data_IF_294654770244
#
_entry.id   IF_294654770244
#
_cell.length_a   1.000
_cell.length_b   1.000
_cell.length_c   1.000
_cell.angle_alpha   90.00
_cell.angle_beta   90.00
_cell.angle_gamma   90.00
#
_symmetry.space_group_name_H-M   'P 1'
#
loop_
_entity.id
_entity.type
_entity.pdbx_description
1 polymer ?
#
# COMPACT_ATOMS: atom_id res chain seq x y z
N UNK A 1 -10.56 -11.23 -33.11
CA UNK A 1 -10.34 -12.33 -32.64
C UNK A 1 -10.56 -12.60 -30.59
N UNK A 2 -11.34 -12.30 -30.45
CA UNK A 2 -11.90 -11.92 -28.75
C UNK A 2 -10.90 -12.57 -28.04
N UNK A 3 -10.31 -12.65 -27.47
CA UNK A 3 -9.40 -13.29 -26.29
C UNK A 3 -10.26 -13.96 -25.49
N UNK A 4 -10.51 -14.80 -25.08
CA UNK A 4 -11.84 -15.46 -24.28
C UNK A 4 -11.36 -15.37 -23.10
N UNK A 5 -12.37 -14.51 -22.09
CA UNK A 5 -12.70 -14.44 -20.26
C UNK A 5 -11.93 -15.36 -19.77
N UNK A 6 -11.96 -16.85 -20.58
CA UNK A 6 -11.19 -18.17 -19.72
C UNK A 6 -9.72 -17.73 -19.73
N UNK A 7 -8.76 -17.34 -20.21
CA UNK A 7 -7.88 -17.20 -20.49
C UNK A 7 -7.06 -15.86 -19.03
N UNK A 8 -8.53 -14.94 -19.09
CA UNK A 8 -8.13 -14.19 -18.54
C UNK A 8 -7.78 -14.53 -16.63
N UNK A 9 -9.20 -15.19 -16.73
CA UNK A 9 -9.47 -15.69 -15.31
C UNK A 9 -8.28 -16.50 -14.47
N UNK A 10 -7.45 -17.27 -15.23
CA UNK A 10 -6.54 -18.06 -14.88
C UNK A 10 -5.02 -17.11 -14.53
N UNK A 11 -4.70 -16.04 -15.22
CA UNK A 11 -4.10 -14.78 -14.68
C UNK A 11 -4.25 -14.37 -13.52
N UNK A 12 -5.12 -13.98 -13.26
CA UNK A 12 -5.96 -12.77 -12.13
C UNK A 12 -6.08 -13.93 -10.89
N UNK A 13 -6.28 -15.60 -10.89
CA UNK A 13 -6.07 -16.20 -9.85
C UNK A 13 -4.47 -16.57 -9.79
N UNK A 14 -4.37 -16.77 -10.61
CA UNK A 14 -2.22 -16.81 -10.16
C UNK A 14 -1.87 -15.59 -9.49
N UNK A 15 -2.09 -14.61 -9.78
CA UNK A 15 -1.87 -13.24 -8.83
C UNK A 15 -2.84 -12.54 -7.80
N UNK A 16 -3.40 -14.33 -7.09
CA UNK A 16 -3.63 -13.44 -6.05
C UNK A 16 -4.96 -13.19 -5.61
N UNK A 17 -5.61 -12.21 -6.83
CA UNK A 17 -6.76 -10.96 -6.88
C UNK A 17 -7.99 -11.91 -6.67
N UNK A 18 -8.73 -11.32 -5.36
CA UNK A 18 -10.05 -11.71 -4.83
C UNK A 18 -10.81 -10.43 -5.89
N UNK A 19 -12.54 -11.12 -6.64
CA UNK A 19 -13.22 -10.16 -6.99
C UNK A 19 -12.72 -9.19 -7.88
N UNK A 20 -11.41 -9.05 -8.76
CA UNK A 20 -11.02 -7.90 -9.44
C UNK A 20 -10.39 -6.82 -9.00
N UNK A 21 -9.93 -7.48 -7.33
CA UNK A 21 -9.03 -6.38 -6.70
C UNK A 21 -7.79 -6.64 -6.22
N UNK A 22 -6.61 -6.65 -6.56
CA UNK A 22 -5.28 -7.22 -5.72
C UNK A 22 -6.11 -7.39 -4.43
N UNK A 23 -5.35 -8.69 -3.99
CA UNK A 23 -5.37 -9.30 -2.78
C UNK A 23 -4.93 -8.40 -1.69
N UNK A 24 -5.91 -8.07 -0.77
CA UNK A 24 -5.72 -7.37 0.24
C UNK A 24 -4.65 -7.37 1.40
N UNK A 25 -3.94 -8.93 1.06
CA UNK A 25 -2.77 -8.86 1.67
C UNK A 25 -1.59 -8.01 1.53
N UNK A 26 -2.03 -6.84 2.11
CA UNK A 26 -1.29 -5.48 2.20
C UNK A 26 -0.25 -6.02 3.53
N UNK A 27 -0.07 -6.81 3.59
CA UNK A 27 0.85 -7.67 4.40
C UNK A 27 2.82 -7.64 4.29
N UNK A 28 2.49 -7.76 2.79
CA UNK A 28 3.81 -8.00 2.55
C UNK A 28 4.69 -6.80 2.71
N UNK A 29 6.04 -6.76 3.31
CA UNK A 29 7.14 -5.33 3.55
C UNK A 29 7.27 -5.41 1.93
N UNK A 30 6.43 -4.46 1.50
CA UNK A 30 6.20 -3.92 -0.10
C UNK A 30 7.40 -2.81 0.62
N UNK A 31 8.95 -3.10 -0.01
CA UNK A 31 10.35 -2.72 -0.24
C UNK A 31 9.86 -0.88 -0.63
N UNK A 32 9.11 -0.54 -1.34
CA UNK A 32 9.07 1.14 -1.75
C UNK A 32 8.10 1.78 -0.65
N UNK A 33 7.29 1.10 0.10
CA UNK A 33 6.48 1.61 1.11
C UNK A 33 7.57 1.79 2.05
N UNK A 34 8.58 0.58 2.24
CA UNK A 34 9.70 1.18 3.41
C UNK A 34 10.81 2.24 3.19
N UNK A 35 10.87 2.43 1.60
CA UNK A 35 11.98 3.11 1.18
C UNK A 35 11.53 5.10 1.72
N UNK A 36 9.61 4.95 1.66
CA UNK A 36 9.29 5.98 1.74
C UNK A 36 9.22 6.67 3.27
N UNK A 37 9.16 5.30 3.61
CA UNK A 37 9.09 5.93 5.56
C UNK A 37 10.00 7.26 6.62
N UNK A 38 11.16 7.38 5.78
CA UNK A 38 11.35 8.78 7.00
C UNK A 38 10.70 10.12 6.23
N UNK A 39 10.13 10.01 5.13
CA UNK A 39 9.38 11.01 4.48
C UNK A 39 7.71 11.06 4.83
N UNK A 40 7.37 9.98 5.30
CA UNK A 40 5.92 9.56 5.65
C UNK A 40 6.13 10.35 6.78
N UNK A 41 6.85 9.44 7.99
CA UNK A 41 7.25 10.42 9.52
C UNK A 41 7.44 12.24 9.40
N UNK A 42 8.22 12.16 8.22
CA UNK A 42 8.58 13.73 8.20
C UNK A 42 6.93 14.47 8.11
N UNK A 43 6.39 14.33 6.87
CA UNK A 43 5.24 14.76 6.63
C UNK A 43 4.10 14.84 7.79
N UNK A 44 4.00 13.67 8.44
CA UNK A 44 2.75 13.33 9.25
C UNK A 44 3.81 14.26 11.10
N UNK A 45 4.92 14.85 11.10
CA UNK A 45 5.20 15.72 12.17
C UNK A 45 4.94 17.15 11.98
N UNK A 46 4.92 17.73 10.66
CA UNK A 46 4.26 18.47 10.41
C UNK A 46 2.91 18.21 9.93
N UNK A 47 2.18 17.65 10.88
CA UNK A 47 0.83 17.61 10.75
C UNK A 47 -0.28 17.42 9.37
N UNK A 48 0.86 16.78 8.29
CA UNK A 48 0.12 16.41 7.55
C UNK A 48 -1.01 14.83 7.80
N UNK A 49 -2.05 15.03 6.98
CA UNK A 49 -3.01 13.97 7.33
C UNK A 49 -2.61 12.93 6.40
N UNK A 50 -2.77 11.59 6.81
CA UNK A 50 -2.50 10.28 6.00
C UNK A 50 -3.12 10.07 4.72
N UNK A 51 -4.32 10.67 4.69
CA UNK A 51 -4.75 10.65 3.35
C UNK A 51 -3.91 11.86 2.38
N UNK A 52 -3.41 13.08 2.61
CA UNK A 52 -2.69 13.83 1.89
C UNK A 52 -1.15 13.56 2.09
N UNK A 53 -0.71 12.46 2.69
CA UNK A 53 0.48 11.95 2.87
C UNK A 53 0.68 10.52 1.89
N UNK A 54 -0.26 10.25 1.46
CA UNK A 54 -0.80 8.97 0.50
C UNK A 54 -1.00 9.76 -0.90
N UNK A 55 -1.75 10.53 -1.03
CA UNK A 55 -1.74 11.30 -2.42
C UNK A 55 -0.53 11.64 -2.63
N UNK A 56 0.31 12.44 -2.09
CA UNK A 56 1.69 13.08 -2.33
C UNK A 56 2.66 12.03 -2.65
N UNK A 57 2.95 11.25 -1.96
CA UNK A 57 3.64 9.98 -2.14
C UNK A 57 3.48 8.49 -2.90
N UNK A 58 2.07 8.57 -3.42
CA UNK A 58 2.09 7.77 -4.70
C UNK A 58 1.39 6.32 -3.38
N UNK A 59 0.77 6.44 -2.67
CA UNK A 59 0.39 5.36 -1.59
C UNK A 59 -0.63 5.32 -1.08
N UNK A 60 -1.19 4.22 -0.85
CA UNK A 60 -2.31 3.98 0.01
C UNK A 60 -2.59 4.43 1.35
N UNK A 61 -3.87 5.23 1.71
CA UNK A 61 -3.89 4.99 3.09
C UNK A 61 -3.44 4.43 4.21
N UNK A 62 -3.98 2.84 3.85
CA UNK A 62 -3.57 2.13 4.49
C UNK A 62 -2.04 1.42 4.39
N UNK A 63 -1.16 1.85 3.83
CA UNK A 63 -0.01 1.74 3.58
C UNK A 63 0.70 2.78 4.70
N UNK A 64 0.43 4.32 4.56
CA UNK A 64 0.81 5.16 5.22
C UNK A 64 0.22 5.06 7.12
N UNK A 65 -0.44 4.39 7.19
CA UNK A 65 -1.72 3.60 8.43
C UNK A 65 -0.33 3.18 9.36
N UNK A 66 0.05 1.87 8.01
CA UNK A 66 0.67 0.94 8.29
C UNK A 66 1.59 1.00 8.84
N UNK A 67 3.17 1.94 8.06
CA UNK A 67 4.00 2.79 8.45
C UNK A 67 4.03 4.16 9.98
N UNK A 68 2.85 4.19 10.13
CA UNK A 68 2.56 5.21 11.34
C UNK A 68 2.37 4.18 12.44
N UNK A 69 2.05 3.35 12.72
CA UNK A 69 1.88 2.09 13.41
C UNK A 69 3.00 1.17 14.14
N UNK A 70 4.02 1.42 12.78
CA UNK A 70 5.37 0.94 13.00
C UNK A 70 5.79 1.57 14.00
N UNK A 71 6.07 2.87 13.27
CA UNK A 71 7.15 3.40 13.48
C UNK A 71 6.15 4.11 15.47
N UNK A 72 4.92 4.36 15.39
CA UNK A 72 4.90 4.24 16.80
C UNK A 72 5.00 3.13 17.87
N UNK A 73 5.36 1.76 17.40
CA UNK A 73 5.53 0.72 18.38
C UNK A 73 6.95 0.79 18.33
N UNK A 74 7.96 1.50 17.51
CA UNK A 74 9.05 1.55 17.90
C UNK A 74 9.24 2.64 18.75
N UNK A 75 8.55 3.44 19.39
CA UNK A 75 8.71 5.23 20.02
C UNK A 75 9.62 5.96 18.92
N UNK A 76 9.34 5.76 18.05
CA UNK A 76 9.87 7.02 16.74
C UNK A 76 8.53 8.05 16.55
N UNK A 77 7.37 8.32 17.27
CA UNK A 77 6.25 9.51 16.70
C UNK A 77 5.94 10.12 17.78
#
# INVERSE_FOLDING_TARGET
>A
MKASAAATRAAYKRAGMVDGRPPTNMRQRNPEVVSREPEILRLYREGKKPGRIGYKLGLTVPQVKYVLERARRRGEL
#
